data_IF_509769438812
#
_entry.id   IF_509769438812
#
_cell.length_a   1.000
_cell.length_b   1.000
_cell.length_c   1.000
_cell.angle_alpha   90.00
_cell.angle_beta   90.00
_cell.angle_gamma   90.00
#
_symmetry.space_group_name_H-M   'P 1'
#
loop_
_entity.id
_entity.type
_entity.pdbx_description
1 polymer ?
#
# COMPACT_ATOMS: atom_id res chain seq x y z
N UNK A 1 -25.46 53.29 3.58
CA UNK A 1 -25.71 54.42 4.91
C UNK A 1 -25.09 53.44 5.89
N UNK A 2 -24.23 54.13 6.55
CA UNK A 2 -23.41 54.66 7.75
C UNK A 2 -22.45 53.25 8.20
N UNK A 3 -20.90 53.47 7.83
CA UNK A 3 -19.71 53.50 8.28
C UNK A 3 -20.24 53.83 10.13
N UNK A 4 -18.95 53.11 10.36
CA UNK A 4 -18.63 53.38 11.83
C UNK A 4 -17.59 52.61 11.85
N UNK A 5 -16.05 52.80 12.00
CA UNK A 5 -14.96 53.13 12.50
C UNK A 5 -14.75 53.08 13.88
N UNK A 6 -14.13 52.50 15.07
CA UNK A 6 -13.74 53.08 16.18
C UNK A 6 -12.18 52.40 16.37
N UNK A 7 -11.09 53.65 16.52
CA UNK A 7 -9.58 53.26 16.73
C UNK A 7 -9.52 53.75 18.14
N UNK A 8 -8.97 52.71 18.96
CA UNK A 8 -8.17 53.43 19.79
C UNK A 8 -6.85 53.15 19.94
N UNK A 9 -5.96 53.92 20.52
CA UNK A 9 -4.59 53.62 20.65
C UNK A 9 -4.22 53.88 22.23
N UNK A 10 -2.97 53.34 22.14
CA UNK A 10 -2.24 53.50 23.70
C UNK A 10 -1.38 52.55 24.37
N UNK A 11 -0.41 52.30 24.16
CA UNK A 11 0.90 52.98 24.61
C UNK A 11 1.61 52.79 26.29
N UNK A 12 2.69 52.29 26.31
CA UNK A 12 3.74 52.67 26.45
C UNK A 12 3.72 52.32 27.81
N UNK A 13 5.09 51.58 28.30
CA UNK A 13 6.24 52.73 29.32
C UNK A 13 6.71 51.41 30.07
N UNK A 14 8.48 50.64 29.91
CA UNK A 14 9.22 51.22 30.59
C UNK A 14 9.76 50.34 31.50
N UNK A 15 11.12 49.73 31.76
CA UNK A 15 12.38 49.62 32.65
C UNK A 15 12.42 48.82 33.57
N UNK A 16 13.32 48.19 34.10
CA UNK A 16 14.33 47.97 34.89
C UNK A 16 15.18 47.37 34.32
N UNK A 17 17.19 47.59 34.30
CA UNK A 17 18.30 46.96 33.92
C UNK A 17 18.34 46.56 35.76
N UNK A 18 18.73 45.25 35.98
CA UNK A 18 20.16 44.95 36.64
C UNK A 18 20.60 43.68 36.71
N UNK A 19 22.18 44.08 36.06
CA UNK A 19 23.39 43.35 36.08
C UNK A 19 23.80 42.73 37.26
N UNK A 20 23.97 41.91 37.18
CA UNK A 20 25.14 40.46 38.09
C UNK A 20 26.01 39.73 37.64
N UNK A 21 27.24 39.96 37.55
CA UNK A 21 28.01 39.17 37.39
C UNK A 21 28.30 37.72 38.20
N UNK A 22 28.67 37.20 37.64
CA UNK A 22 29.26 35.38 38.37
C UNK A 22 29.79 34.33 37.20
N UNK A 23 31.16 34.72 36.96
CA UNK A 23 32.05 33.62 36.55
C UNK A 23 31.74 32.38 37.01
N UNK A 24 32.05 31.31 36.72
CA UNK A 24 32.96 30.08 36.43
C UNK A 24 32.36 28.53 35.87
N UNK A 25 33.08 28.86 35.38
CA UNK A 25 33.44 26.87 34.72
C UNK A 25 32.66 26.18 34.07
N UNK A 26 33.92 26.06 33.01
CA UNK A 26 33.81 24.82 32.18
C UNK A 26 33.21 23.59 32.40
N UNK A 27 31.77 23.27 31.48
CA UNK A 27 31.80 22.05 31.25
C UNK A 27 31.57 21.72 29.67
N UNK A 28 32.63 21.55 28.87
CA UNK A 28 32.31 21.02 27.76
C UNK A 28 31.68 19.73 27.71
N UNK A 29 30.41 19.84 27.38
CA UNK A 29 29.48 18.92 26.67
C UNK A 29 28.98 19.13 25.68
N UNK A 30 29.98 18.19 24.59
CA UNK A 30 29.73 17.71 23.24
C UNK A 30 28.63 17.48 22.72
N UNK A 31 27.72 18.73 22.89
CA UNK A 31 26.43 18.21 22.03
C UNK A 31 26.44 18.05 20.81
N UNK A 32 26.84 16.75 20.56
CA UNK A 32 27.05 15.66 19.57
C UNK A 32 25.30 15.94 18.97
N UNK A 33 25.03 16.75 17.97
CA UNK A 33 23.51 16.80 17.09
C UNK A 33 23.86 15.12 16.54
N UNK A 34 23.62 13.90 17.10
CA UNK A 34 23.68 13.07 16.30
C UNK A 34 22.11 13.48 15.44
N UNK A 35 22.13 13.80 14.50
CA UNK A 35 21.36 13.45 13.35
C UNK A 35 21.15 12.42 12.17
N UNK A 36 21.37 11.53 12.98
CA UNK A 36 20.92 10.00 12.39
C UNK A 36 19.15 9.65 12.63
N UNK A 37 18.60 10.98 11.61
CA UNK A 37 17.45 10.41 11.29
C UNK A 37 17.59 9.19 10.81
N UNK A 38 17.79 7.95 11.61
CA UNK A 38 17.80 6.70 11.29
C UNK A 38 16.29 6.18 10.55
N UNK A 39 16.08 6.01 9.64
CA UNK A 39 15.15 6.15 8.67
C UNK A 39 15.06 4.58 9.98
N UNK A 40 13.45 4.43 10.20
CA UNK A 40 12.75 3.20 11.00
C UNK A 40 12.82 2.07 9.72
N UNK A 41 13.57 1.26 10.06
CA UNK A 41 14.10 0.05 9.06
C UNK A 41 13.33 -0.93 9.33
N UNK A 42 11.91 -0.48 9.63
CA UNK A 42 11.12 -2.06 9.76
C UNK A 42 9.43 -1.11 9.56
N UNK A 43 8.53 -2.15 8.68
CA UNK A 43 7.35 -2.04 8.28
C UNK A 43 6.44 -1.40 9.34
N UNK A 44 5.51 -0.70 8.90
CA UNK A 44 4.25 -0.56 10.18
C UNK A 44 2.99 -0.55 9.21
N UNK A 45 2.26 -1.50 10.10
CA UNK A 45 0.84 -1.64 9.68
C UNK A 45 -0.14 -1.21 10.51
N UNK A 46 -1.29 -0.33 10.28
CA UNK A 46 -2.33 0.34 11.16
C UNK A 46 -3.76 -0.77 11.32
N UNK A 47 -3.88 -1.13 12.72
CA UNK A 47 -4.77 -1.43 12.83
C UNK A 47 -6.41 -1.33 12.14
N UNK A 48 -7.10 -1.70 11.92
CA UNK A 48 -8.74 -1.41 11.16
C UNK A 48 -9.36 -2.13 12.02
N UNK A 49 -10.62 -1.70 12.03
CA UNK A 49 -11.78 -2.41 13.00
C UNK A 49 -12.67 -3.72 11.62
N UNK A 50 -12.07 -3.57 10.64
CA UNK A 50 -13.14 -4.16 9.60
C UNK A 50 -12.85 -5.10 8.58
N UNK A 51 -12.11 -6.62 9.12
CA UNK A 51 -11.27 -6.82 8.88
C UNK A 51 -12.43 -8.04 7.88
N UNK A 52 -12.19 -8.20 7.31
CA UNK A 52 -13.36 -8.99 6.06
C UNK A 52 -13.02 -10.80 6.88
N UNK A 53 -11.83 -11.05 6.80
CA UNK A 53 -10.65 -12.23 7.34
C UNK A 53 -10.00 -12.02 8.27
N UNK A 54 -10.02 -12.53 9.64
CA UNK A 54 -9.06 -12.15 10.63
C UNK A 54 -7.44 -12.71 10.31
N UNK A 55 -6.47 -11.91 10.73
CA UNK A 55 -5.34 -12.36 10.28
C UNK A 55 -4.26 -11.83 11.60
N UNK A 56 -2.91 -12.47 11.47
CA UNK A 56 -2.46 -11.74 12.59
C UNK A 56 -1.52 -10.51 11.99
N UNK A 57 -1.20 -9.28 12.02
CA UNK A 57 -0.61 -8.57 11.98
C UNK A 57 0.91 -8.83 11.28
N UNK A 58 1.32 -8.60 9.97
CA UNK A 58 2.95 -9.18 9.76
C UNK A 58 3.90 -8.46 10.38
N UNK A 59 4.86 -9.02 10.38
CA UNK A 59 6.39 -8.59 11.14
C UNK A 59 6.43 -7.07 10.79
N UNK A 60 7.19 -6.18 11.72
CA UNK A 60 7.98 -5.29 11.18
C UNK A 60 9.06 -5.67 10.77
N UNK A 61 9.77 -6.88 10.78
CA UNK A 61 11.06 -7.14 9.94
C UNK A 61 10.47 -7.70 8.37
N UNK A 62 10.97 -6.60 7.26
CA UNK A 62 10.51 -7.63 6.23
C UNK A 62 10.88 -9.32 5.91
N UNK A 63 10.03 -9.95 5.69
CA UNK A 63 10.22 -10.74 5.14
C UNK A 63 10.61 -10.98 3.41
N UNK A 64 11.67 -11.18 2.71
CA UNK A 64 11.91 -11.53 0.76
C UNK A 64 10.94 -13.02 0.65
N UNK A 65 10.24 -12.87 -0.22
CA UNK A 65 10.38 -13.86 -0.79
C UNK A 65 10.13 -13.27 -2.53
N UNK A 66 11.28 -14.44 -3.55
CA UNK A 66 11.39 -14.00 -4.87
C UNK A 66 10.16 -14.11 -5.82
N UNK A 67 9.71 -15.24 -5.51
CA UNK A 67 8.79 -15.58 -6.58
C UNK A 67 7.90 -16.54 -5.68
N UNK A 68 6.14 -16.31 -6.35
CA UNK A 68 5.11 -17.18 -5.40
C UNK A 68 4.03 -17.35 -6.44
N UNK A 69 3.24 -18.31 -5.98
CA UNK A 69 2.30 -18.70 -7.24
C UNK A 69 1.07 -18.91 -6.51
N UNK A 70 -0.01 -17.74 -7.57
CA UNK A 70 -0.98 -18.10 -7.19
C UNK A 70 -1.61 -18.71 -7.44
N UNK A 71 -2.25 -19.92 -7.14
CA UNK A 71 -3.11 -21.23 -7.63
C UNK A 71 -4.82 -21.11 -7.98
N UNK A 72 -4.74 -20.66 -9.07
CA UNK A 72 -6.34 -20.34 -9.27
C UNK A 72 -7.13 -21.59 -9.82
N UNK A 73 -8.57 -21.07 -9.76
CA UNK A 73 -9.64 -22.03 -10.44
C UNK A 73 -9.08 -22.26 -12.03
N UNK A 74 -8.47 -21.57 -12.76
CA UNK A 74 -8.40 -20.72 -14.34
C UNK A 74 -7.16 -21.45 -14.54
N UNK A 75 -5.86 -21.67 -13.62
CA UNK A 75 -4.75 -22.15 -14.41
C UNK A 75 -3.61 -21.37 -12.93
N UNK A 76 -3.11 -21.44 -12.91
CA UNK A 76 -1.62 -21.11 -11.75
C UNK A 76 -0.91 -19.82 -12.68
N UNK A 77 -0.70 -18.67 -12.05
CA UNK A 77 -0.03 -17.40 -12.11
C UNK A 77 1.15 -17.02 -11.06
N UNK A 78 2.08 -17.34 -11.94
CA UNK A 78 3.97 -17.12 -10.98
C UNK A 78 3.43 -15.39 -11.22
N UNK A 79 4.58 -15.08 -9.86
CA UNK A 79 4.47 -13.84 -9.54
C UNK A 79 6.18 -13.32 -8.67
N UNK A 80 7.11 -12.69 -9.51
CA UNK A 80 8.14 -12.09 -8.80
C UNK A 80 7.81 -11.25 -8.72
N UNK A 81 7.80 -10.91 -7.00
CA UNK A 81 7.97 -9.89 -6.07
C UNK A 81 9.32 -8.67 -5.84
N UNK A 82 8.98 -7.57 -5.82
CA UNK A 82 9.95 -6.54 -5.79
C UNK A 82 10.22 -6.21 -4.42
N UNK A 83 10.90 -7.19 -3.62
CA UNK A 83 11.07 -6.59 -2.12
C UNK A 83 12.27 -5.50 -1.89
N UNK A 84 12.65 -5.03 -3.11
CA UNK A 84 13.73 -4.41 -3.24
C UNK A 84 13.29 -2.68 -3.36
N UNK A 85 11.83 -2.22 -3.65
CA UNK A 85 11.42 -1.15 -3.99
C UNK A 85 9.77 -1.10 -3.52
N UNK A 86 9.53 -2.35 -3.28
CA UNK A 86 8.56 -2.34 -2.09
C UNK A 86 8.71 -3.69 -1.10
N UNK A 87 9.29 -3.31 -0.05
CA UNK A 87 9.77 -4.20 1.03
C UNK A 87 8.53 -4.49 1.85
N UNK A 88 7.66 -3.44 2.11
CA UNK A 88 6.29 -3.57 3.26
C UNK A 88 5.34 -3.93 2.49
N UNK A 89 5.23 -4.14 1.49
CA UNK A 89 4.17 -4.64 0.48
C UNK A 89 4.08 -6.16 0.27
N UNK A 90 5.48 -6.36 0.12
CA UNK A 90 6.17 -7.82 -0.46
C UNK A 90 5.83 -8.54 0.85
N UNK A 91 6.54 -7.96 2.35
CA UNK A 91 6.25 -8.75 3.66
C UNK A 91 4.88 -8.67 3.77
N UNK A 92 3.58 -7.72 3.62
CA UNK A 92 2.56 -7.92 4.14
C UNK A 92 1.71 -8.70 2.64
N UNK A 93 2.39 -9.20 1.39
CA UNK A 93 1.76 -10.41 1.08
C UNK A 93 1.98 -11.23 1.26
N UNK A 94 3.65 -11.79 1.46
CA UNK A 94 3.66 -12.61 1.75
C UNK A 94 3.07 -13.37 3.36
N UNK A 95 2.93 -12.82 4.62
CA UNK A 95 2.28 -12.67 5.51
C UNK A 95 0.95 -13.44 5.41
N UNK A 96 0.12 -12.74 4.47
CA UNK A 96 -1.12 -13.24 3.82
C UNK A 96 -1.01 -14.45 3.73
N UNK A 97 -0.26 -14.45 2.56
CA UNK A 97 -0.25 -15.81 1.97
C UNK A 97 0.27 -16.67 2.74
N UNK A 98 0.91 -17.04 3.56
CA UNK A 98 1.44 -18.05 5.08
C UNK A 98 0.32 -18.28 5.90
N UNK A 99 -0.27 -17.54 5.91
CA UNK A 99 -1.56 -17.25 6.73
C UNK A 99 -2.81 -18.07 6.05
N UNK A 100 -2.47 -18.30 4.60
CA UNK A 100 -4.14 -19.02 3.93
C UNK A 100 -5.19 -18.06 3.64
N UNK A 101 -4.73 -16.93 3.63
CA UNK A 101 -5.78 -15.33 3.88
C UNK A 101 -6.16 -15.51 2.25
N UNK A 102 -5.49 -15.76 0.98
CA UNK A 102 -6.28 -15.82 0.01
C UNK A 102 -7.14 -16.43 -0.66
N UNK A 103 -6.96 -18.13 0.11
CA UNK A 103 -7.12 -19.18 0.46
C UNK A 103 -9.26 -19.51 -0.22
N UNK A 104 -9.62 -19.79 -1.22
CA UNK A 104 -10.78 -19.48 -1.72
C UNK A 104 -11.58 -18.51 -1.66
N UNK A 105 -10.92 -17.54 -2.07
CA UNK A 105 -11.22 -15.99 -2.13
C UNK A 105 -11.02 -15.50 -3.90
N UNK A 106 -12.18 -14.50 -4.06
CA UNK A 106 -11.92 -14.45 -5.85
C UNK A 106 -11.59 -13.59 -6.05
N UNK A 107 -11.38 -13.13 -7.66
CA UNK A 107 -10.66 -12.19 -8.30
C UNK A 107 -12.67 -11.79 -8.67
N UNK A 108 -12.70 -10.74 -7.92
CA UNK A 108 -13.90 -9.80 -7.90
C UNK A 108 -14.04 -9.09 -9.07
N UNK A 109 -13.21 -8.57 -9.54
CA UNK A 109 -13.20 -7.40 -10.83
C UNK A 109 -12.58 -7.72 -12.20
N UNK A 110 -12.99 -7.89 -13.26
CA UNK A 110 -11.91 -8.07 -14.17
C UNK A 110 -12.78 -6.75 -15.61
N UNK A 111 -11.36 -5.67 -15.90
CA UNK A 111 -12.04 -5.09 -16.80
C UNK A 111 -11.49 -5.13 -18.32
N UNK A 112 -11.45 -5.85 -18.99
CA UNK A 112 -11.02 -5.65 -20.24
C UNK A 112 -9.92 -5.18 -20.60
N UNK A 113 -8.73 -5.28 -20.94
CA UNK A 113 -7.66 -4.09 -21.37
C UNK A 113 -7.75 -3.37 -20.30
N UNK A 114 -7.59 -3.51 -19.38
CA UNK A 114 -6.67 -2.91 -17.97
C UNK A 114 -6.62 -3.68 -17.03
N UNK A 115 -7.24 -4.70 -15.95
CA UNK A 115 -6.66 -4.96 -14.61
C UNK A 115 -7.97 -6.54 -14.48
N UNK A 116 -7.41 -7.22 -13.67
CA UNK A 116 -7.80 -8.05 -13.35
C UNK A 116 -7.44 -7.73 -11.11
N UNK A 117 -8.66 -7.65 -10.83
CA UNK A 117 -8.41 -7.58 -9.40
C UNK A 117 -8.75 -8.81 -7.85
N UNK A 118 -8.17 -9.04 -7.21
CA UNK A 118 -8.54 -9.74 -6.37
C UNK A 118 -8.14 -9.58 -5.24
N UNK A 119 -7.92 -10.34 -3.99
CA UNK A 119 -7.51 -10.37 -2.74
C UNK A 119 -8.75 -9.33 -1.75
N UNK A 120 -9.98 -9.71 -2.25
CA UNK A 120 -10.67 -9.40 -1.41
C UNK A 120 -11.66 -10.21 -0.71
N UNK A 121 -11.37 -11.18 0.65
CA UNK A 121 -11.88 -12.18 0.90
C UNK A 121 -13.75 -12.22 0.44
N UNK A 122 -14.38 -11.02 0.75
CA UNK A 122 -15.87 -10.44 0.99
C UNK A 122 -16.32 -10.60 -0.49
N UNK A 123 -15.42 -10.38 -1.73
CA UNK A 123 -15.53 -10.13 -3.11
C UNK A 123 -16.35 -8.97 -3.21
N UNK A 124 -16.41 -8.19 -2.70
CA UNK A 124 -17.18 -6.90 -2.71
C UNK A 124 -16.39 -5.65 -3.58
N UNK A 125 -15.12 -6.03 -3.11
CA UNK A 125 -14.37 -4.85 -3.51
C UNK A 125 -14.15 -4.08 -2.48
N UNK A 126 -14.84 -4.50 -1.27
CA UNK A 126 -14.36 -3.55 -0.11
C UNK A 126 -13.51 -3.87 1.41
N UNK A 127 -13.54 -5.81 1.22
CA UNK A 127 -12.76 -6.25 1.91
C UNK A 127 -11.74 -6.01 2.35
N UNK A 128 -10.91 -6.21 3.54
CA UNK A 128 -9.21 -6.14 3.79
C UNK A 128 -9.12 -6.96 5.04
N UNK A 129 -7.65 -6.79 5.12
CA UNK A 129 -7.10 -7.74 6.56
C UNK A 129 -7.43 -7.47 7.58
N UNK A 130 -7.95 -6.17 7.92
CA UNK A 130 -7.99 -5.79 8.92
C UNK A 130 -6.84 -4.39 9.77
N UNK A 131 -6.28 -4.09 8.36
CA UNK A 131 -5.08 -3.31 8.71
C UNK A 131 -4.89 -2.78 7.35
N UNK A 132 -3.94 -1.18 7.29
CA UNK A 132 -3.58 -0.34 6.43
C UNK A 132 -2.23 -0.83 6.53
N UNK A 133 -1.78 0.05 5.42
CA UNK A 133 -0.27 0.72 5.13
C UNK A 133 0.35 1.51 4.10
N UNK A 134 1.38 2.15 4.61
CA UNK A 134 1.80 3.79 3.43
C UNK A 134 2.14 2.79 2.11
N UNK A 135 2.04 3.46 1.10
CA UNK A 135 2.47 3.76 0.11
C UNK A 135 4.08 3.73 -0.17
N UNK A 136 4.64 2.67 -1.34
CA UNK A 136 5.69 2.61 -1.56
C UNK A 136 6.04 2.80 -2.98
N UNK A 137 5.85 4.30 -3.09
CA UNK A 137 5.86 4.76 -4.31
C UNK A 137 6.82 5.31 -4.91
N UNK A 138 7.80 5.51 -6.15
CA UNK A 138 9.11 6.02 -6.57
C UNK A 138 8.74 7.06 -7.10
N UNK A 139 7.52 7.71 -7.18
CA UNK A 139 7.41 8.64 -8.36
C UNK A 139 6.98 8.41 -9.76
N UNK A 140 7.88 7.21 -10.35
CA UNK A 140 7.77 6.61 -11.58
C UNK A 140 7.19 5.38 -11.98
N UNK A 141 6.08 5.36 -11.26
CA UNK A 141 5.31 3.81 -11.41
C UNK A 141 4.91 3.48 -13.13
N UNK A 142 5.32 2.64 -13.25
CA UNK A 142 4.72 2.03 -14.66
C UNK A 142 3.89 1.05 -15.02
N UNK A 143 2.86 1.27 -15.26
CA UNK A 143 2.15 0.05 -15.15
C UNK A 143 1.60 -0.65 -16.55
N UNK A 144 2.83 -1.45 -16.99
CA UNK A 144 2.42 -2.45 -18.08
C UNK A 144 1.88 -3.81 -18.02
N UNK A 145 1.79 -4.20 -18.92
CA UNK A 145 1.28 -5.15 -19.13
C UNK A 145 1.90 -6.80 -18.05
N UNK A 146 1.59 -7.50 -17.07
CA UNK A 146 2.05 -8.13 -16.68
C UNK A 146 2.60 -7.15 -15.31
N UNK A 147 2.71 -6.18 -14.93
CA UNK A 147 2.44 -5.63 -13.63
C UNK A 147 1.11 -5.96 -12.18
N UNK A 148 2.43 -6.23 -11.29
CA UNK A 148 1.71 -6.65 -10.09
C UNK A 148 1.66 -5.23 -9.62
N UNK A 149 0.12 -4.84 -8.79
CA UNK A 149 0.25 -3.64 -8.12
C UNK A 149 -0.91 -3.74 -6.77
N UNK A 150 -0.61 -2.98 -5.67
CA UNK A 150 -1.38 -2.71 -4.99
C UNK A 150 -3.10 -2.06 -5.33
N UNK A 151 -3.96 -2.67 -4.89
CA UNK A 151 -5.57 -1.83 -4.84
C UNK A 151 -5.26 -0.99 -3.44
N UNK A 152 -6.13 0.39 -3.45
CA UNK A 152 -5.92 1.38 -2.34
C UNK A 152 -7.57 2.33 -2.62
N UNK A 153 -7.93 2.91 -1.75
CA UNK A 153 -8.66 3.22 -1.56
C UNK A 153 -8.80 5.41 -1.47
N UNK A 154 -7.40 5.25 -1.96
CA UNK A 154 -6.31 6.73 -1.32
C UNK A 154 -5.16 6.59 -0.95
N UNK A 155 -3.98 7.49 -0.86
CA UNK A 155 -2.78 8.04 -0.36
C UNK A 155 -2.97 6.64 1.31
N UNK A 156 -2.15 5.91 1.21
CA UNK A 156 -1.29 5.13 2.80
C UNK A 156 -2.67 4.31 2.98
N UNK A 157 -3.66 3.82 1.88
CA UNK A 157 -4.43 2.42 2.17
C UNK A 157 -4.58 1.62 1.66
N UNK A 158 -3.03 0.95 1.27
CA UNK A 158 -2.82 -0.52 1.30
C UNK A 158 -3.39 -1.28 1.80
N UNK A 159 -3.87 -2.64 1.67
CA UNK A 159 -4.47 -3.58 2.52
C UNK A 159 -4.19 -4.95 1.78
N UNK A 160 -5.37 -5.53 1.20
CA UNK A 160 -4.67 -7.40 0.50
C UNK A 160 -5.15 -6.93 -1.08
N UNK A 161 -6.03 -5.75 -1.15
CA UNK A 161 -6.49 -5.94 -2.43
C UNK A 161 -5.02 -6.01 -3.31
N UNK A 162 -5.14 -6.73 -4.90
CA UNK A 162 -4.30 -6.27 -6.10
C UNK A 162 -4.41 -6.91 -6.90
N UNK A 163 -4.09 -5.91 -8.22
CA UNK A 163 -4.52 -6.12 -9.18
C UNK A 163 -3.26 -6.39 -10.30
N UNK A 164 -3.69 -7.31 -11.08
CA UNK A 164 -2.74 -7.31 -12.52
C UNK A 164 -3.04 -6.74 -13.84
N UNK A 165 -1.97 -6.07 -14.15
CA UNK A 165 -2.39 -4.87 -15.41
C UNK A 165 -2.08 -5.98 -16.83
N UNK A 166 -3.40 -6.40 -17.33
CA UNK A 166 -3.87 -6.74 -18.79
C UNK A 166 -3.23 -6.25 -20.27
N UNK A 167 -2.92 -4.88 -19.54
CA UNK A 167 -2.75 -4.23 -21.03
C UNK A 167 -1.62 -2.89 -20.48
N UNK A 168 -0.89 -2.15 -20.97
CA UNK A 168 -0.43 -1.31 -20.89
C UNK A 168 -1.35 -0.22 -20.47
N UNK A 169 -1.15 0.58 -19.61
CA UNK A 169 -2.14 1.67 -19.48
C UNK A 169 -1.57 3.12 -18.62
N UNK A 170 -1.64 3.88 -18.64
CA UNK A 170 -1.44 5.26 -18.56
C UNK A 170 -2.09 5.79 -17.04
N UNK A 171 -1.99 5.33 -16.11
CA UNK A 171 -2.20 5.44 -14.28
C UNK A 171 -1.55 6.12 -13.74
N UNK A 172 -2.30 7.14 -12.99
CA UNK A 172 -1.24 7.86 -12.66
C UNK A 172 -0.32 7.49 -11.52
N UNK A 173 0.89 7.58 -10.98
CA UNK A 173 1.62 6.67 -9.85
C UNK A 173 0.94 6.60 -7.95
N UNK A 174 0.00 6.42 -8.38
CA UNK A 174 -0.68 6.16 -7.21
C UNK A 174 -0.65 4.73 -6.74
N UNK A 175 0.05 3.71 -7.19
CA UNK A 175 -0.42 2.43 -6.82
C UNK A 175 0.86 1.77 -6.71
N UNK A 176 0.90 1.25 -5.12
CA UNK A 176 2.47 0.27 -5.29
C UNK A 176 2.63 -0.81 -5.99
N UNK A 177 3.40 -0.84 -7.09
CA UNK A 177 4.09 -1.76 -8.00
C UNK A 177 4.68 -2.67 -6.77
N UNK A 178 4.79 -3.69 -6.58
CA UNK A 178 5.30 -4.96 -5.86
C UNK A 178 5.79 -6.11 -6.39
N UNK A 179 5.40 -5.99 -7.77
CA UNK A 179 5.73 -7.36 -8.45
C UNK A 179 5.55 -7.26 -9.98
N UNK A 180 5.50 -8.46 -10.73
CA UNK A 180 5.49 -8.68 -12.28
C UNK A 180 4.66 -10.44 -12.57
N UNK A 181 4.35 -10.61 -13.05
CA UNK A 181 3.69 -11.91 -13.60
C UNK A 181 4.62 -12.39 -14.89
N UNK A 182 4.55 -13.66 -14.80
CA UNK A 182 5.61 -14.20 -16.13
C UNK A 182 4.66 -14.35 -17.22
N UNK A 183 5.34 -14.69 -18.10
CA UNK A 183 4.51 -14.88 -19.41
C UNK A 183 3.38 -15.95 -19.68
N UNK A 184 3.66 -17.19 -18.20
CA UNK A 184 2.60 -18.12 -18.68
C UNK A 184 1.55 -17.97 -17.46
N UNK A 185 1.85 -17.04 -16.41
CA UNK A 185 1.06 -16.63 -15.66
C UNK A 185 -0.43 -15.70 -16.52
N UNK A 186 0.52 -14.76 -17.80
CA UNK A 186 0.37 -13.73 -18.35
C UNK A 186 -1.02 -14.70 -19.59
N UNK A 187 -0.40 -15.51 -19.42
CA UNK A 187 -1.50 -16.65 -20.67
C UNK A 187 -2.81 -16.77 -19.82
N UNK A 188 -2.49 -17.10 -18.79
CA UNK A 188 -4.04 -17.61 -17.97
C UNK A 188 -4.60 -16.52 -17.32
N UNK A 189 -4.43 -15.23 -16.92
CA UNK A 189 -4.81 -14.09 -16.91
C UNK A 189 -5.24 -13.43 -18.38
N UNK A 190 -4.87 -13.96 -19.60
CA UNK A 190 -5.45 -13.33 -20.92
C UNK A 190 -6.95 -14.13 -21.03
N UNK A 191 -6.09 -15.40 -20.56
CA UNK A 191 -7.58 -16.39 -21.05
C UNK A 191 -8.75 -16.45 -20.06
N UNK A 192 -8.38 -15.65 -18.95
CA UNK A 192 -9.63 -15.28 -17.72
C UNK A 192 -10.12 -13.86 -18.97
N UNK A 193 -9.34 -13.28 -18.95
CA UNK A 193 -9.81 -11.86 -19.74
C UNK A 193 -10.94 -12.22 -21.16
N UNK A 194 -10.45 -12.99 -21.73
CA UNK A 194 -10.97 -13.38 -22.94
C UNK A 194 -12.29 -14.63 -22.47
N UNK A 195 -12.47 -14.84 -21.40
CA UNK A 195 -13.90 -15.49 -21.25
C UNK A 195 -14.78 -14.19 -21.10
N UNK A 196 -14.50 -13.05 -20.57
CA UNK A 196 -14.50 -11.99 -20.17
C UNK A 196 -15.86 -11.50 -19.35
N UNK A 197 -16.83 -10.54 -18.87
CA UNK A 197 -17.46 -9.93 -17.72
C UNK A 197 -18.50 -10.65 -17.79
N UNK A 198 -19.38 -10.64 -17.09
CA UNK A 198 -20.89 -10.67 -16.68
C UNK A 198 -21.58 -9.51 -17.42
N UNK A 199 -22.99 -9.25 -18.15
CA UNK A 199 -23.54 -8.75 -18.69
C UNK A 199 -23.99 -7.00 -17.28
N UNK A 200 -23.25 -6.51 -17.50
CA UNK A 200 -23.58 -5.18 -17.27
C UNK A 200 -22.91 -4.91 -15.05
N UNK A 201 -21.89 -5.86 -15.96
CA UNK A 201 -21.14 -6.02 -14.29
C UNK A 201 -19.59 -6.14 -14.81
N UNK A 202 -18.89 -5.78 -13.76
CA UNK A 202 -16.86 -6.29 -14.08
C UNK A 202 -16.54 -7.75 -13.24
N UNK A 203 -18.05 -8.62 -13.42
CA UNK A 203 -17.55 -9.90 -12.41
C UNK A 203 -16.92 -10.75 -13.45
N UNK A 204 -15.99 -11.25 -13.45
CA UNK A 204 -15.48 -12.28 -14.56
C UNK A 204 -16.73 -13.24 -15.00
N UNK A 205 -17.19 -13.46 -16.01
CA UNK A 205 -17.88 -14.79 -16.51
C UNK A 205 -17.59 -15.96 -15.45
N UNK A 206 -16.70 -16.60 -16.42
CA UNK A 206 -15.97 -17.63 -15.12
C UNK A 206 -15.56 -16.78 -13.80
N UNK A 207 -16.16 -17.59 -12.40
CA UNK A 207 -15.57 -17.91 -11.96
C UNK A 207 -13.86 -18.30 -11.44
N UNK A 208 -13.42 -16.67 -10.78
CA UNK A 208 -11.85 -16.94 -10.84
C UNK A 208 -11.68 -17.31 -9.08
N UNK A 209 -11.01 -18.15 -8.74
CA UNK A 209 -10.84 -18.53 -7.21
C UNK A 209 -9.18 -18.77 -6.78
N UNK A 210 -8.74 -18.32 -6.06
CA UNK A 210 -7.47 -18.12 -6.05
C UNK A 210 -7.60 -19.33 -4.68
N UNK A 211 -6.72 -20.54 -5.00
CA UNK A 211 -6.86 -21.61 -4.16
C UNK A 211 -5.70 -21.83 -2.84
N UNK A 212 -4.54 -21.02 -3.33
CA UNK A 212 -3.55 -20.82 -2.66
C UNK A 212 -2.28 -19.94 -3.40
N UNK A 213 -2.29 -19.18 -2.21
CA UNK A 213 -0.69 -18.52 -2.83
C UNK A 213 0.41 -18.84 -1.96
N UNK A 214 1.42 -19.23 -2.44
CA UNK A 214 2.94 -20.32 -1.88
C UNK A 214 3.62 -20.08 -3.00
#
# INVERSE_FOLDING_TARGET
>A
MRASKIVATCASAFIALAALTGCSQNDTDDKETNSNAGASTGCKYDTESNAAKKVDLPQSSPKSAEVLTIATSQGDIAVTLDAKNAPCTVNSFVSLAEQGYFDDTQCHRLVPGFVLQCGDPSATGMGGPGYSFDDELTGDETYTTGTLAMANSGPDTNGSQFFIVLADVALPPDYTVFGTVDDAGMKVAHAIEAAGVAAGSEKPVKKVTIKSVS
#
